data_IF_895849082306
#
_entry.id   IF_895849082306
#
_cell.length_a   1.000
_cell.length_b   1.000
_cell.length_c   1.000
_cell.angle_alpha   90.00
_cell.angle_beta   90.00
_cell.angle_gamma   90.00
#
_symmetry.space_group_name_H-M   'P 1'
#
loop_
_entity.id
_entity.type
_entity.pdbx_description
1 polymer ?
#
# COMPACT_ATOMS: atom_id res chain seq x y z
N UNK A 1 6.49 -9.39 -20.23
CA UNK A 1 5.57 -9.21 -20.60
C UNK A 1 5.91 -7.56 -20.63
N UNK A 2 5.60 -6.53 -21.87
CA UNK A 2 5.75 -5.21 -21.50
C UNK A 2 4.73 -5.14 -21.01
N UNK A 3 4.95 -3.96 -20.05
CA UNK A 3 3.93 -3.26 -18.87
C UNK A 3 2.97 -1.57 -19.23
N UNK A 4 4.04 -1.43 -20.23
CA UNK A 4 3.65 -0.44 -21.39
C UNK A 4 3.70 1.13 -19.82
N UNK A 5 4.32 0.57 -18.68
CA UNK A 5 4.43 2.19 -17.66
C UNK A 5 5.25 3.24 -17.93
N UNK A 6 6.69 2.91 -19.17
CA UNK A 6 7.11 4.13 -19.35
C UNK A 6 6.07 5.29 -19.06
N UNK A 7 7.31 6.10 -18.65
CA UNK A 7 6.94 7.76 -18.57
C UNK A 7 5.36 8.22 -17.66
N UNK A 8 4.61 6.58 -17.30
CA UNK A 8 3.83 7.25 -16.47
C UNK A 8 3.63 7.43 -15.16
N UNK A 9 3.06 8.92 -14.58
CA UNK A 9 3.29 9.06 -13.04
C UNK A 9 2.56 8.38 -12.09
N UNK A 10 3.12 7.73 -11.13
CA UNK A 10 2.77 7.21 -10.01
C UNK A 10 3.02 7.71 -8.92
N UNK A 11 1.93 8.04 -8.08
CA UNK A 11 2.02 8.15 -6.58
C UNK A 11 2.02 7.17 -5.64
N UNK A 12 2.74 7.33 -4.98
CA UNK A 12 2.92 5.88 -3.97
C UNK A 12 2.92 6.24 -2.57
N UNK A 13 1.82 6.35 -1.37
CA UNK A 13 1.67 6.82 0.32
C UNK A 13 2.81 5.92 0.65
N UNK A 14 3.39 6.54 1.71
CA UNK A 14 4.41 5.35 2.30
C UNK A 14 5.22 5.15 1.84
N UNK A 15 5.84 5.60 0.68
CA UNK A 15 6.82 4.90 -0.87
C UNK A 15 8.14 4.94 -0.78
N UNK A 16 9.07 5.49 1.01
CA UNK A 16 10.28 5.64 1.17
C UNK A 16 10.48 4.58 2.02
N UNK A 17 9.51 3.86 2.48
CA UNK A 17 10.26 2.16 3.34
C UNK A 17 9.20 0.87 3.10
N UNK A 18 9.82 0.16 3.47
CA UNK A 18 9.20 -1.90 3.31
C UNK A 18 8.62 -1.66 2.04
N UNK A 19 7.48 -2.18 1.90
CA UNK A 19 6.33 -2.62 0.51
C UNK A 19 6.01 -1.41 -0.11
N UNK A 20 6.14 -0.04 0.19
CA UNK A 20 5.98 1.17 -0.67
C UNK A 20 7.24 1.70 -1.16
N UNK A 21 8.72 1.00 -0.37
CA UNK A 21 9.81 1.26 -1.11
C UNK A 21 9.97 0.44 -2.33
N UNK A 22 9.54 -1.23 -2.10
CA UNK A 22 9.77 -1.90 -3.51
C UNK A 22 8.65 -1.97 -4.68
N UNK A 23 7.65 -1.72 -4.14
CA UNK A 23 6.60 -0.84 -5.04
C UNK A 23 7.44 0.77 -5.96
N UNK A 24 8.06 1.67 -5.26
CA UNK A 24 8.36 2.92 -5.73
C UNK A 24 9.78 2.43 -6.85
N UNK A 25 10.61 1.41 -6.66
CA UNK A 25 11.55 0.81 -6.94
C UNK A 25 11.20 0.20 -8.15
N UNK A 26 10.29 -0.83 -8.45
CA UNK A 26 9.43 -1.89 -9.29
C UNK A 26 8.60 -0.80 -10.50
N UNK A 27 8.12 0.16 -10.36
CA UNK A 27 7.65 1.27 -11.43
C UNK A 27 8.61 2.13 -11.66
N UNK A 28 9.63 1.79 -11.08
CA UNK A 28 10.64 2.90 -11.25
C UNK A 28 11.79 1.63 -12.75
N UNK A 29 11.68 1.09 -12.64
CA UNK A 29 12.32 -0.58 -13.16
C UNK A 29 11.43 -0.42 -14.57
N UNK A 30 10.41 -0.28 -14.42
CA UNK A 30 9.37 -0.41 -15.72
C UNK A 30 9.51 1.04 -16.46
N UNK A 31 10.52 2.05 -15.98
CA UNK A 31 10.24 3.50 -16.61
C UNK A 31 9.27 4.17 -16.22
N UNK A 32 8.16 3.89 -15.66
CA UNK A 32 7.31 4.92 -14.74
C UNK A 32 8.57 6.13 -13.46
N UNK A 33 7.58 7.02 -13.70
CA UNK A 33 8.09 8.02 -12.52
C UNK A 33 7.29 8.08 -11.56
N UNK A 34 7.80 7.41 -10.18
CA UNK A 34 7.59 7.47 -9.01
C UNK A 34 7.09 8.54 -8.38
N UNK A 35 6.00 9.36 -7.77
CA UNK A 35 6.12 10.26 -6.68
C UNK A 35 6.10 9.85 -5.37
N UNK A 36 6.89 9.43 -4.51
CA UNK A 36 7.32 9.13 -2.91
C UNK A 36 6.50 10.28 -1.99
N UNK A 37 4.94 9.57 -1.62
CA UNK A 37 4.58 10.36 -0.28
C UNK A 37 5.35 10.12 0.69
N UNK A 38 5.94 10.52 1.55
CA UNK A 38 6.39 9.86 3.31
C UNK A 38 6.43 11.07 4.45
N UNK A 39 5.77 11.15 5.27
CA UNK A 39 6.08 11.89 6.44
C UNK A 39 8.22 12.10 6.93
N UNK A 40 8.50 10.84 6.84
CA UNK A 40 10.04 10.77 7.21
C UNK A 40 10.51 11.33 6.57
N UNK A 41 11.08 12.59 6.14
CA UNK A 41 12.17 13.22 4.88
C UNK A 41 13.00 13.13 4.89
N UNK A 42 13.83 12.20 5.93
CA UNK A 42 15.26 11.92 5.86
C UNK A 42 15.40 10.80 5.34
N UNK A 43 14.17 9.94 5.42
CA UNK A 43 14.01 8.47 4.70
C UNK A 43 14.09 8.61 3.62
N UNK A 44 12.87 9.56 3.08
CA UNK A 44 12.71 9.87 2.07
C UNK A 44 13.40 10.65 0.66
N UNK A 45 14.25 11.54 1.35
CA UNK A 45 15.66 12.37 0.66
C UNK A 45 16.53 11.02 0.16
N UNK A 46 17.06 10.22 1.76
CA UNK A 46 17.97 9.51 1.33
C UNK A 46 17.20 7.89 0.56
N UNK A 47 16.38 7.42 0.35
CA UNK A 47 15.39 6.63 -0.83
C UNK A 47 15.59 7.16 -2.50
N UNK A 48 15.42 8.49 -2.31
CA UNK A 48 15.65 9.38 -3.72
C UNK A 48 16.68 9.61 -4.27
N UNK A 49 17.82 9.70 -3.30
CA UNK A 49 19.04 9.26 -3.48
C UNK A 49 19.70 8.24 -4.36
N UNK A 50 19.24 6.92 -3.18
CA UNK A 50 19.67 6.10 -4.35
C UNK A 50 18.86 5.32 -5.43
N UNK A 51 17.90 5.86 -5.21
CA UNK A 51 17.08 5.37 -6.68
C UNK A 51 17.34 6.48 -8.11
N UNK A 52 17.76 7.85 -7.83
CA UNK A 52 18.93 8.43 -8.73
C UNK A 52 20.08 7.62 -8.79
N UNK A 53 21.26 6.66 -7.84
CA UNK A 53 22.06 5.96 -8.07
C UNK A 53 21.93 5.25 -9.42
N UNK A 54 20.51 4.60 -9.12
CA UNK A 54 20.37 3.25 -9.78
C UNK A 54 19.53 3.89 -11.32
N UNK A 55 19.87 5.14 -11.43
CA UNK A 55 19.06 5.76 -13.09
C UNK A 55 17.73 5.66 -12.96
N UNK A 56 16.92 5.60 -11.60
CA UNK A 56 15.42 5.43 -11.56
C UNK A 56 15.44 7.08 -11.65
N UNK A 57 14.40 7.64 -12.26
CA UNK A 57 13.61 9.16 -11.88
C UNK A 57 12.83 8.74 -10.63
N UNK A 58 12.77 9.58 -10.01
CA UNK A 58 11.48 9.14 -8.94
C UNK A 58 11.52 11.09 -8.55
N UNK A 59 10.31 11.17 -7.67
CA UNK A 59 10.26 12.29 -6.67
C UNK A 59 9.57 12.03 -5.32
N UNK A 60 10.69 13.18 -4.56
CA UNK A 60 10.02 12.88 -3.10
C UNK A 60 9.49 14.03 -2.57
N UNK A 61 8.29 13.41 -1.51
CA UNK A 61 7.15 14.99 -1.39
C UNK A 61 6.82 14.49 0.12
N UNK A 62 7.73 15.17 1.12
CA UNK A 62 7.19 14.97 2.40
C UNK A 62 6.06 15.40 3.11
N UNK A 63 5.37 14.67 3.43
CA UNK A 63 3.65 15.06 3.43
C UNK A 63 3.13 14.05 4.72
N UNK A 64 2.87 14.60 5.71
CA UNK A 64 1.31 14.03 6.50
C UNK A 64 0.55 13.62 6.15
N UNK A 65 -0.14 12.33 5.62
CA UNK A 65 -1.53 12.58 5.16
C UNK A 65 -2.23 12.19 5.96
N UNK A 66 -2.09 12.19 7.21
CA UNK A 66 -3.22 12.21 8.41
C UNK A 66 -3.85 13.65 8.42
N UNK A 67 -3.02 14.83 7.86
CA UNK A 67 -3.99 15.99 7.39
C UNK A 67 -4.61 16.18 6.16
N UNK A 68 -5.73 16.02 5.83
CA UNK A 68 -6.10 16.22 4.75
C UNK A 68 -5.51 17.26 3.13
N UNK A 69 -5.21 18.70 3.81
CA UNK A 69 -4.70 19.51 3.46
C UNK A 69 -3.25 19.21 2.59
N UNK A 70 -2.46 18.75 3.17
CA UNK A 70 -1.49 17.80 3.03
C UNK A 70 -1.56 16.68 1.48
N UNK A 71 -2.42 16.07 1.61
CA UNK A 71 -2.93 15.37 0.60
C UNK A 71 -3.59 15.72 -0.54
N UNK A 72 -3.99 16.85 -0.26
CA UNK A 72 -4.42 18.09 -1.82
C UNK A 72 -3.20 18.47 -2.28
N UNK A 73 -2.01 19.08 -1.14
CA UNK A 73 -1.05 20.53 -1.52
C UNK A 73 -0.14 18.76 -1.98
N UNK A 74 0.00 17.65 -1.85
CA UNK A 74 0.63 16.92 -2.15
C UNK A 74 0.50 16.50 -3.96
N UNK A 75 -0.81 16.44 -4.18
CA UNK A 75 -0.99 16.00 -5.72
C UNK A 75 -1.11 17.37 -6.71
N UNK A 76 -1.29 18.37 -5.92
CA UNK A 76 -1.30 19.27 -6.67
C UNK A 76 0.39 19.71 -7.02
N UNK A 77 1.12 19.62 -5.92
CA UNK A 77 2.44 19.39 -6.64
C UNK A 77 3.31 18.77 -7.89
N UNK A 78 2.75 17.44 -7.45
CA UNK A 78 2.59 16.19 -8.21
C UNK A 78 2.20 16.97 -9.84
N UNK A 79 1.02 17.42 -9.68
CA UNK A 79 0.18 17.93 -11.04
C UNK A 79 1.65 18.98 -11.80
N UNK A 80 1.49 20.18 -10.72
CA UNK A 80 2.88 20.78 -11.36
C UNK A 80 3.79 20.72 -11.79
N UNK A 81 4.44 19.63 -11.27
CA UNK A 81 5.90 19.32 -11.37
C UNK A 81 5.74 18.42 -12.97
N UNK A 82 4.71 17.39 -12.99
CA UNK A 82 5.09 16.46 -13.78
C UNK A 82 3.25 16.53 -14.79
N UNK A 83 2.86 17.64 -14.76
CA UNK A 83 1.48 17.20 -15.65
C UNK A 83 0.17 16.26 -15.89
N UNK A 84 0.58 15.55 -14.92
CA UNK A 84 0.08 14.34 -14.85
C UNK A 84 -0.36 12.93 -13.55
N UNK A 85 -1.77 12.70 -13.36
CA UNK A 85 -1.51 11.38 -12.13
C UNK A 85 -1.48 10.03 -13.32
N UNK A 86 -1.09 9.04 -13.36
CA UNK A 86 -2.29 8.15 -14.07
C UNK A 86 -2.17 6.71 -13.27
N UNK A 87 -1.84 6.69 -11.75
CA UNK A 87 -2.24 5.73 -10.77
C UNK A 87 -1.95 6.42 -9.43
N UNK A 88 -2.31 5.96 -8.70
CA UNK A 88 -2.56 6.05 -7.09
C UNK A 88 -2.27 4.63 -6.64
N UNK A 89 -1.21 4.63 -5.77
CA UNK A 89 -0.63 3.51 -4.61
C UNK A 89 -1.10 4.18 -2.75
N UNK A 90 -2.12 3.52 -2.66
CA UNK A 90 -2.38 4.01 -1.33
C UNK A 90 -1.80 2.74 -0.48
N UNK A 91 -0.61 2.82 -0.09
CA UNK A 91 -0.15 2.18 0.96
C UNK A 91 0.42 2.42 2.42
N UNK A 92 0.35 3.85 2.50
CA UNK A 92 0.82 4.20 3.68
C UNK A 92 -0.03 3.53 4.68
N UNK A 93 0.30 3.25 6.07
CA UNK A 93 -0.21 2.63 7.19
C UNK A 93 0.86 1.76 8.19
N UNK A 94 0.06 1.99 9.71
CA UNK A 94 0.83 1.17 10.58
C UNK A 94 0.24 0.68 11.46
N UNK A 95 0.21 -0.70 11.40
CA UNK A 95 -0.53 -1.57 13.08
C UNK A 95 -0.13 -0.86 14.21
N UNK A 96 -0.78 -0.11 14.98
CA UNK A 96 -0.91 0.80 16.12
C UNK A 96 -1.27 -0.02 17.33
N UNK A 97 -1.95 -1.25 17.05
CA UNK A 97 -1.98 -2.57 18.07
C UNK A 97 -3.59 -0.96 19.19
N UNK A 98 -3.97 -0.45 18.76
CA UNK A 98 -5.21 -0.49 19.11
C UNK A 98 -6.36 -1.16 19.20
N UNK A 99 -6.68 -2.03 20.12
CA UNK A 99 -7.59 -3.05 20.50
C UNK A 99 -8.69 -2.30 21.13
N UNK A 100 -9.75 -3.33 21.25
CA UNK A 100 -11.06 -3.34 22.17
C UNK A 100 -10.61 -3.08 23.53
N UNK A 101 -9.54 -4.03 24.18
CA UNK A 101 -9.54 -4.29 25.88
C UNK A 101 -8.48 -2.96 26.50
N UNK A 102 -7.50 -2.66 25.79
CA UNK A 102 -6.87 -1.57 26.16
C UNK A 102 -6.94 -0.30 25.39
N UNK A 103 -7.58 -0.25 24.26
CA UNK A 103 -7.25 1.25 23.26
C UNK A 103 -8.83 2.07 24.39
N UNK A 104 -8.78 3.16 23.91
CA UNK A 104 -9.67 4.22 23.68
C UNK A 104 -10.41 5.01 22.28
N UNK A 105 -11.62 5.50 23.06
CA UNK A 105 -12.45 5.65 21.42
C UNK A 105 -11.97 6.43 20.62
N UNK A 106 -10.94 7.72 21.61
CA UNK A 106 -10.14 8.68 20.95
C UNK A 106 -8.65 7.83 19.92
N UNK A 107 -8.13 6.81 20.93
CA UNK A 107 -7.00 6.24 19.94
C UNK A 107 -7.73 5.04 18.95
N UNK A 108 -9.00 4.78 18.93
CA UNK A 108 -9.74 3.78 17.66
C UNK A 108 -9.89 4.99 16.79
N UNK A 109 -10.24 6.68 17.14
CA UNK A 109 -10.85 7.45 15.58
C UNK A 109 -9.04 7.57 15.60
N UNK A 110 -8.34 7.92 16.33
CA UNK A 110 -6.68 8.40 15.34
C UNK A 110 -6.17 7.34 14.50
N UNK A 111 -6.83 5.90 15.23
CA UNK A 111 -6.05 4.79 13.91
C UNK A 111 -6.67 4.72 12.27
N UNK A 112 -8.05 5.40 12.77
CA UNK A 112 -8.86 5.21 11.64
C UNK A 112 -8.06 6.99 10.78
N UNK A 113 -7.61 7.61 11.48
CA UNK A 113 -7.68 8.36 10.69
C UNK A 113 -5.76 8.29 10.48
N UNK A 114 -5.33 7.82 10.81
CA UNK A 114 -3.45 7.23 10.38
C UNK A 114 -3.68 5.84 9.61
N UNK A 115 -4.62 4.96 9.13
CA UNK A 115 -4.74 3.93 8.18
C UNK A 115 -5.48 3.91 7.22
N UNK A 116 -7.01 5.16 7.63
CA UNK A 116 -8.36 5.07 6.68
C UNK A 116 -8.44 6.13 5.85
N UNK A 117 -8.59 7.29 6.69
CA UNK A 117 -9.17 8.86 6.13
C UNK A 117 -8.19 9.22 4.67
N UNK A 118 -6.89 8.83 4.37
CA UNK A 118 -5.60 9.40 3.65
C UNK A 118 -6.10 8.37 2.65
N UNK A 119 -6.17 7.13 2.28
CA UNK A 119 -6.84 6.75 1.43
C UNK A 119 -8.10 7.26 0.54
N UNK A 120 -8.71 7.28 1.29
CA UNK A 120 -10.13 8.62 0.57
C UNK A 120 -9.52 10.19 0.21
N UNK A 121 -8.57 10.77 0.59
CA UNK A 121 -8.18 11.79 0.30
C UNK A 121 -7.35 11.81 -0.55
N UNK A 122 -6.94 11.01 -0.60
CA UNK A 122 -5.55 11.26 -1.85
C UNK A 122 -6.40 10.39 -3.03
N UNK A 123 -7.48 9.20 -2.76
CA UNK A 123 -8.16 9.17 -4.21
C UNK A 123 -9.07 9.89 -4.33
N UNK A 124 -9.54 10.99 -3.54
CA UNK A 124 -10.37 12.20 -4.03
C UNK A 124 -9.56 13.34 -4.47
N UNK A 125 -8.78 13.79 -4.35
CA UNK A 125 -7.82 14.94 -4.87
C UNK A 125 -6.73 14.28 -5.72
N UNK A 126 -6.43 13.08 -6.15
CA UNK A 126 -6.42 12.89 -7.70
C UNK A 126 -7.18 12.42 -8.25
N UNK A 127 -8.45 12.15 -7.70
CA UNK A 127 -9.27 11.83 -9.16
C UNK A 127 -9.37 12.23 -10.34
N UNK A 128 -9.50 13.76 -10.52
CA UNK A 128 -9.41 14.58 -11.96
C UNK A 128 -8.60 14.18 -12.33
N UNK A 129 -7.76 14.23 -12.77
CA UNK A 129 -6.24 13.56 -13.02
C UNK A 129 -6.41 11.95 -13.43
N UNK A 130 -6.48 11.36 -12.87
CA UNK A 130 -7.48 9.91 -12.88
C UNK A 130 -8.25 9.79 -13.98
N UNK A 131 -9.12 10.68 -14.01
CA UNK A 131 -10.17 10.71 -15.00
C UNK A 131 -9.46 10.96 -16.42
N UNK A 132 -8.65 12.12 -16.76
CA UNK A 132 -8.20 12.52 -17.69
C UNK A 132 -7.07 11.27 -18.10
N UNK A 133 -6.34 10.39 -17.50
CA UNK A 133 -5.95 9.12 -17.48
C UNK A 133 -6.17 7.96 -17.55
N UNK A 134 -7.29 8.17 -17.05
CA UNK A 134 -8.12 6.44 -17.16
C UNK A 134 -7.27 5.35 -16.65
N UNK A 135 -6.67 6.18 -15.54
CA UNK A 135 -5.65 5.50 -14.68
C UNK A 135 -6.03 4.16 -13.65
N UNK A 136 -5.63 4.21 -12.82
CA UNK A 136 -5.70 2.82 -11.65
C UNK A 136 -5.56 3.58 -10.50
N UNK A 137 -6.27 2.96 -9.53
CA UNK A 137 -6.01 2.58 -7.78
C UNK A 137 -5.44 1.36 -7.84
N UNK A 138 -4.91 1.19 -6.91
CA UNK A 138 -4.32 0.13 -5.92
C UNK A 138 -4.23 0.59 -4.21
N UNK A 139 -5.36 -0.56 -3.52
CA UNK A 139 -5.25 -0.41 -2.45
C UNK A 139 -4.33 -1.47 -1.64
N UNK A 140 -3.68 -1.01 -0.30
CA UNK A 140 -2.56 -2.14 0.50
C UNK A 140 -3.64 -2.28 1.43
N UNK A 141 -4.27 -3.58 1.14
CA UNK A 141 -5.08 -3.83 2.58
C UNK A 141 -4.33 -4.62 3.75
N UNK A 142 -4.67 -5.80 4.07
CA UNK A 142 -4.13 -6.21 4.99
C UNK A 142 -4.71 -7.94 5.39
N UNK A 143 -4.33 -8.88 5.42
CA UNK A 143 -5.08 -10.46 5.82
C UNK A 143 -5.93 -9.75 7.18
N UNK A 144 -5.80 -9.12 7.87
CA UNK A 144 -6.27 -8.75 9.12
C UNK A 144 -7.56 -8.23 9.11
N UNK A 145 -7.83 -7.70 7.65
CA UNK A 145 -9.34 -7.38 7.25
C UNK A 145 -10.17 -8.77 7.40
N UNK A 146 -9.77 -9.84 6.97
CA UNK A 146 -10.91 -11.02 6.63
C UNK A 146 -10.83 -11.91 7.74
N UNK A 147 -9.24 -12.13 8.41
CA UNK A 147 -9.30 -13.44 9.55
C UNK A 147 -9.02 -12.71 11.23
N UNK A 148 -8.92 -11.64 11.86
CA UNK A 148 -9.11 -11.06 12.60
C UNK A 148 -7.42 -11.52 13.53
N UNK A 149 -6.77 -10.55 14.28
CA UNK A 149 -5.70 -11.09 15.05
C UNK A 149 -5.46 -10.51 16.30
N UNK A 150 -6.55 -10.57 17.10
CA UNK A 150 -6.78 -9.58 18.59
C UNK A 150 -5.67 -8.43 18.77
N UNK A 151 -6.38 -7.39 19.39
CA UNK A 151 -5.79 -6.41 19.80
C UNK A 151 -5.19 -4.61 19.00
N UNK A 152 -6.18 -4.95 18.01
CA UNK A 152 -5.71 -4.10 17.01
C UNK A 152 -6.69 -3.91 15.96
N UNK A 153 -7.68 -3.76 17.21
CA UNK A 153 -9.13 -3.04 16.26
C UNK A 153 -9.60 -2.32 15.18
N UNK A 154 -8.53 -1.07 15.69
CA UNK A 154 -8.78 0.06 14.82
C UNK A 154 -7.70 0.17 13.36
N UNK A 155 -6.32 -1.22 13.63
CA UNK A 155 -6.04 -1.43 12.04
C UNK A 155 -7.00 -1.70 11.25
N UNK A 156 -7.46 -3.26 12.24
CA UNK A 156 -8.34 -4.43 11.15
C UNK A 156 -9.42 -3.06 10.36
N UNK A 157 -10.35 -2.40 11.68
CA UNK A 157 -11.57 -2.08 10.90
C UNK A 157 -11.17 -0.60 10.06
N UNK A 158 -9.75 -0.56 10.03
CA UNK A 158 -9.75 0.62 8.78
C UNK A 158 -8.91 -0.43 7.63
N UNK A 159 -8.58 -1.17 7.67
CA UNK A 159 -7.70 -2.28 6.46
C UNK A 159 -9.11 -3.53 5.71
N UNK A 160 -10.17 -3.30 6.69
CA UNK A 160 -11.77 -4.00 6.11
C UNK A 160 -12.46 -2.87 5.49
N UNK A 161 -12.21 -1.82 5.79
CA UNK A 161 -12.82 -0.46 5.07
C UNK A 161 -12.57 -0.39 4.19
N UNK A 162 -11.26 -0.58 3.72
CA UNK A 162 -10.53 -0.52 2.54
C UNK A 162 -10.69 -1.30 1.27
N UNK A 163 -11.34 -2.66 1.94
CA UNK A 163 -11.74 -3.64 1.20
C UNK A 163 -13.17 -3.83 0.53
N UNK A 164 -14.15 -2.48 1.27
CA UNK A 164 -15.17 -1.97 1.17
C UNK A 164 -15.14 -0.95 0.03
N UNK A 165 -14.23 -0.09 0.49
CA UNK A 165 -14.22 0.94 -0.50
C UNK A 165 -13.57 0.80 -2.12
N UNK A 166 -12.69 -0.19 -1.79
CA UNK A 166 -12.19 -0.89 -3.16
C UNK A 166 -13.14 -0.96 -4.06
N UNK A 167 -14.19 -1.68 -3.60
CA UNK A 167 -15.17 -2.34 -4.75
C UNK A 167 -16.44 -1.24 -4.68
N UNK A 168 -16.82 -0.38 -3.68
CA UNK A 168 -17.27 1.02 -4.06
C UNK A 168 -16.71 2.23 -5.20
N UNK A 169 -15.53 1.95 -4.92
CA UNK A 169 -15.12 3.02 -6.38
C UNK A 169 -14.95 2.35 -7.32
N UNK A 170 -14.37 1.15 -7.34
CA UNK A 170 -14.14 0.54 -8.54
C UNK A 170 -15.55 0.46 -9.01
N UNK A 171 -16.93 -0.04 -8.84
CA UNK A 171 -18.45 0.47 -9.25
C UNK A 171 -18.71 2.16 -9.80
N UNK A 172 -18.21 3.14 -8.93
CA UNK A 172 -18.44 4.39 -8.99
C UNK A 172 -17.77 5.21 -10.26
N UNK A 173 -16.42 4.18 -10.59
CA UNK A 173 -15.72 4.93 -11.39
C UNK A 173 -15.63 4.17 -12.55
N UNK A 174 -16.56 3.01 -12.94
CA UNK A 174 -16.80 2.71 -14.02
C UNK A 174 -16.64 3.17 -15.54
N UNK A 175 -17.57 4.73 -15.35
CA UNK A 175 -17.86 5.57 -16.73
C UNK A 175 -16.64 6.06 -16.67
N UNK A 176 -15.68 6.00 -15.93
CA UNK A 176 -14.50 6.97 -16.38
C UNK A 176 -13.24 5.92 -16.78
N UNK A 177 -13.55 4.33 -16.99
CA UNK A 177 -12.54 3.82 -16.92
C UNK A 177 -11.37 3.66 -16.14
N UNK A 178 -12.10 4.05 -14.62
CA UNK A 178 -10.70 3.77 -13.66
C UNK A 178 -10.67 2.48 -13.40
N UNK A 179 -9.75 1.61 -13.07
CA UNK A 179 -9.74 0.45 -12.10
C UNK A 179 -9.37 0.50 -10.83
N UNK A 180 -10.40 -0.11 -9.97
CA UNK A 180 -9.56 -0.11 -8.48
C UNK A 180 -9.50 -1.68 -7.98
N UNK A 181 -8.71 -2.03 -7.20
CA UNK A 181 -7.88 -2.80 -6.87
C UNK A 181 -7.29 -3.06 -5.75
N UNK A 182 -7.26 -4.12 -4.69
CA UNK A 182 -6.98 -4.07 -3.70
C UNK A 182 -5.50 -5.68 -3.17
N UNK A 183 -4.48 -4.94 -2.95
CA UNK A 183 -3.66 -6.40 -2.68
C UNK A 183 -3.32 -6.47 -1.56
N UNK A 184 -3.49 -7.59 -1.28
CA UNK A 184 -4.31 -8.33 0.72
C UNK A 184 -2.73 -9.08 0.94
N UNK A 185 -1.63 -8.19 1.63
CA UNK A 185 -0.98 -8.80 2.14
C UNK A 185 -1.11 -9.86 3.43
N UNK A 186 0.24 -11.13 3.46
CA UNK A 186 -0.47 -11.61 5.02
C UNK A 186 1.43 -11.22 5.62
N UNK A 187 1.97 -12.28 6.29
CA UNK A 187 3.40 -11.52 6.93
C UNK A 187 4.65 -11.01 5.78
N UNK A 188 5.09 -9.98 5.88
CA UNK A 188 5.80 -9.58 4.82
C UNK A 188 7.08 -8.87 5.97
N UNK A 189 8.33 -9.07 5.51
CA UNK A 189 9.09 -8.56 6.79
C UNK A 189 9.94 -7.35 6.09
N UNK A 190 9.05 -6.51 6.83
CA UNK A 190 9.58 -4.89 6.80
C UNK A 190 10.42 -4.55 8.17
N UNK A 191 11.34 -3.12 7.78
CA UNK A 191 12.22 -2.12 8.50
C UNK A 191 10.62 -2.27 10.04
N UNK A 192 9.28 -2.48 9.79
CA UNK A 192 8.17 -1.85 10.99
C UNK A 192 8.37 -3.10 11.57
N UNK A 193 7.64 -4.44 10.59
CA UNK A 193 7.60 -5.44 11.18
C UNK A 193 9.06 -6.11 12.40
N UNK A 194 10.63 -5.77 11.75
CA UNK A 194 11.73 -6.02 12.64
C UNK A 194 11.63 -5.42 13.57
N UNK A 195 11.26 -4.09 13.64
CA UNK A 195 11.24 -3.48 14.96
C UNK A 195 10.04 -4.06 16.15
N UNK A 196 8.39 -3.99 15.31
CA UNK A 196 7.74 -4.54 16.17
C UNK A 196 8.39 -6.57 16.65
N UNK A 197 9.10 -7.70 15.99
CA UNK A 197 9.53 -8.30 16.51
C UNK A 197 10.33 -8.21 17.78
N UNK A 198 11.38 -7.40 18.03
CA UNK A 198 12.05 -6.75 19.09
C UNK A 198 11.63 -6.68 20.35
N UNK A 199 10.18 -6.61 20.19
CA UNK A 199 9.07 -6.45 21.04
C UNK A 199 8.66 -7.83 22.03
N UNK A 200 9.50 -9.02 21.62
CA UNK A 200 9.33 -9.92 22.24
C UNK A 200 10.65 -10.65 22.41
N UNK A 201 10.66 -11.50 23.45
CA UNK A 201 11.86 -11.86 24.69
C UNK A 201 12.18 -12.65 23.46
N UNK A 202 12.40 -13.37 22.26
CA UNK A 202 12.76 -14.32 21.71
C UNK A 202 12.26 -13.84 20.24
N UNK A 203 12.56 -13.02 19.88
CA UNK A 203 12.73 -12.78 18.21
C UNK A 203 12.67 -13.81 17.29
N UNK A 204 13.64 -14.70 17.68
CA UNK A 204 14.16 -15.79 16.22
C UNK A 204 13.24 -16.70 16.59
N UNK A 205 12.81 -16.88 17.56
CA UNK A 205 11.82 -18.13 17.96
C UNK A 205 10.29 -17.64 17.48
N UNK A 206 9.99 -16.35 17.93
CA UNK A 206 8.63 -15.91 17.21
C UNK A 206 7.96 -15.59 15.72
N UNK A 207 9.34 -15.47 15.25
CA UNK A 207 9.25 -15.25 13.72
C UNK A 207 9.11 -16.82 12.89
N UNK A 208 9.99 -18.02 13.82
CA UNK A 208 10.18 -18.83 13.07
C UNK A 208 8.69 -19.83 13.56
N UNK A 209 7.91 -19.53 14.74
CA UNK A 209 6.92 -19.58 14.90
C UNK A 209 5.45 -18.90 13.87
N UNK A 210 5.54 -17.68 13.74
CA UNK A 210 4.95 -17.08 12.30
C UNK A 210 4.99 -18.17 11.41
N UNK A 211 6.35 -18.03 10.92
CA UNK A 211 6.41 -18.75 9.22
C UNK A 211 6.22 -19.74 9.16
N UNK A 212 6.30 -20.97 9.94
CA UNK A 212 5.59 -22.32 9.93
C UNK A 212 4.35 -22.63 9.84
N UNK A 213 3.44 -21.32 10.01
CA UNK A 213 2.03 -20.49 9.78
C UNK A 213 2.11 -20.24 8.32
N UNK A 214 2.97 -20.47 7.70
CA UNK A 214 2.15 -20.02 6.19
C UNK A 214 2.26 -21.04 5.33
N UNK A 215 1.50 -21.46 4.47
CA UNK A 215 1.08 -22.12 3.45
C UNK A 215 2.66 -22.82 2.94
N UNK A 216 2.82 -21.53 2.04
CA UNK A 216 3.79 -22.54 0.73
C UNK A 216 5.07 -21.69 1.18
N UNK A 217 6.07 -22.76 1.50
CA UNK A 217 7.12 -22.97 1.57
C UNK A 217 8.03 -22.10 2.99
N UNK A 218 7.18 -21.83 4.19
CA UNK A 218 6.88 -21.51 5.56
C UNK A 218 7.82 -20.40 5.51
N UNK A 219 7.65 -19.34 4.50
CA UNK A 219 8.06 -18.17 4.49
C UNK A 219 7.22 -16.98 4.54
N UNK A 220 7.69 -15.98 5.15
CA UNK A 220 6.98 -14.58 4.66
C UNK A 220 7.04 -14.39 2.98
N UNK A 221 6.14 -13.27 2.83
CA UNK A 221 5.84 -13.30 1.22
C UNK A 221 7.11 -12.00 1.60
N UNK A 222 7.69 -11.35 0.12
CA UNK A 222 8.31 -10.29 0.43
C UNK A 222 8.09 -9.30 -0.22
N UNK A 223 8.85 -7.61 0.09
CA UNK A 223 7.81 -6.67 -0.18
C UNK A 223 7.85 -6.75 -2.04
N UNK A 224 8.62 -7.05 -2.37
CA UNK A 224 8.87 -7.18 -4.07
C UNK A 224 7.84 -8.18 -4.49
N UNK A 225 7.67 -9.50 -3.96
CA UNK A 225 6.21 -9.86 -4.61
C UNK A 225 5.01 -9.03 -4.11
N UNK A 226 4.92 -8.45 -3.91
CA UNK A 226 4.00 -7.55 -3.30
C UNK A 226 3.94 -6.32 -4.40
N UNK A 227 5.13 -5.82 -4.77
CA UNK A 227 5.45 -4.93 -5.93
C UNK A 227 4.98 -5.34 -6.69
N UNK A 228 5.59 -6.85 -7.35
CA UNK A 228 4.85 -7.14 -9.12
C UNK A 228 3.49 -6.88 -9.04
N UNK A 229 2.70 -7.31 -7.94
CA UNK A 229 1.19 -7.83 -8.12
C UNK A 229 0.78 -6.37 -8.60
N UNK A 230 1.29 -5.30 -7.39
CA UNK A 230 0.84 -4.16 -7.51
C UNK A 230 1.02 -3.11 -9.05
N UNK A 231 2.37 -3.45 -9.49
CA UNK A 231 2.53 -3.02 -11.11
C UNK A 231 1.73 -3.92 -11.98
N UNK A 232 1.37 -4.93 -11.69
CA UNK A 232 0.77 -5.78 -12.71
C UNK A 232 -0.85 -5.01 -12.50
N UNK A 233 -1.21 -4.65 -11.77
CA UNK A 233 -2.72 -4.16 -11.31
C UNK A 233 -2.72 -2.93 -12.16
N UNK A 234 -1.40 -1.78 -11.87
CA UNK A 234 -1.72 -0.47 -12.48
C UNK A 234 -1.44 -0.57 -14.34
N UNK A 235 -1.07 -1.43 -14.85
CA UNK A 235 -0.41 -2.06 -16.30
C UNK A 235 -1.74 -2.38 -17.25
N UNK A 236 -1.43 -1.89 -18.03
CA UNK A 236 -2.30 -2.40 -19.16
C UNK A 236 -2.96 -3.43 -19.23
N UNK A 237 -2.17 -4.17 -19.12
CA UNK A 237 -2.31 -6.06 -19.30
C UNK A 237 -3.27 -6.50 -17.92
N UNK A 238 -3.50 -5.68 -16.90
CA UNK A 238 -4.63 -5.57 -15.87
C UNK A 238 -5.70 -5.15 -16.30
N UNK A 239 -5.83 -4.84 -17.80
CA UNK A 239 -7.57 -4.29 -18.35
C UNK A 239 -8.45 -4.60 -18.03
N UNK A 240 -8.70 -5.96 -17.73
CA UNK A 240 -10.34 -6.37 -16.83
C UNK A 240 -10.04 -7.03 -15.86
N UNK A 241 -9.04 -6.18 -15.21
CA UNK A 241 -9.35 -6.47 -13.07
C UNK A 241 -9.75 -4.98 -12.56
N UNK A 242 -10.77 -5.13 -11.97
CA UNK A 242 -11.30 -4.13 -11.15
C UNK A 242 -12.38 -4.76 -10.23
N UNK A 243 -12.59 -4.09 -8.63
CA UNK A 243 -13.13 -4.02 -7.80
C UNK A 243 -12.35 -5.49 -6.96
N UNK A 244 -11.40 -6.24 -7.54
CA UNK A 244 -10.54 -7.39 -6.67
C UNK A 244 -9.58 -7.46 -5.83
N UNK A 245 -9.82 -8.33 -5.04
CA UNK A 245 -9.01 -8.44 -3.55
C UNK A 245 -8.26 -9.57 -3.50
N UNK A 246 -6.52 -9.08 -4.34
CA UNK A 246 -5.40 -9.95 -4.69
C UNK A 246 -4.76 -10.15 -3.43
N UNK A 247 -5.13 -11.87 -2.74
CA UNK A 247 -3.96 -12.11 -1.86
C UNK A 247 -2.34 -12.17 -2.60
N UNK A 248 -2.43 -11.87 -1.89
CA UNK A 248 -0.41 -12.36 -1.63
C UNK A 248 0.06 -12.71 -0.89
N UNK A 249 0.02 -13.89 0.11
CA UNK A 249 0.04 -14.03 1.30
C UNK A 249 0.47 -15.57 1.66
N UNK A 250 1.38 -16.22 0.38
CA UNK A 250 1.48 -17.78 0.76
C UNK A 250 0.27 -18.68 0.88
N UNK A 251 -0.67 -18.27 0.32
CA UNK A 251 -2.36 -19.42 1.11
C UNK A 251 -2.42 -19.18 1.98
N UNK A 252 -2.03 -17.96 2.93
CA UNK A 252 -2.37 -17.69 4.46
C UNK A 252 -3.81 -17.42 5.27
N UNK A 253 -4.73 -16.73 3.86
CA UNK A 253 -5.77 -16.69 4.41
C UNK A 253 -6.78 -17.93 3.69
N UNK A 254 -6.86 -18.54 2.54
CA UNK A 254 -7.43 -19.23 1.67
C UNK A 254 -7.62 -21.10 1.72
N UNK A 255 -6.07 -21.17 2.09
CA UNK A 255 -5.79 -22.60 2.09
C UNK A 255 -6.53 -23.44 3.22
N UNK A 256 -7.09 -24.52 3.38
CA UNK A 256 -7.68 -25.37 4.83
C UNK A 256 -6.20 -25.64 5.53
N UNK A 257 -5.62 -25.47 6.66
CA UNK A 257 -4.26 -25.60 7.23
C UNK A 257 -4.82 -27.10 7.71
N UNK A 258 -5.81 -27.54 8.00
CA UNK A 258 -6.29 -29.12 8.98
C UNK A 258 -5.54 -29.87 7.62
N UNK A 259 -5.46 -29.49 6.17
CA UNK A 259 -5.15 -30.16 5.35
C UNK A 259 -4.04 -30.43 4.64
N UNK A 260 -3.07 -28.98 4.67
CA UNK A 260 -2.12 -28.99 3.75
C UNK A 260 -0.80 -28.70 5.16
#
# INVERSE_FOLDING_TARGET
MDLQLREKVVIVTGGASGIGAAITRAFGKEGAVPVVLDRDTEAGERFQAELRSQSITAHFLSADLSVPENCQAAVAQTVERLGRVDALVNNAGVNDGVGLAKGSPDQFVASLQRNLLHYYNMAHYALPHLKNSRGAIVNISSKTAVTGQGGTSGYVAAKGAILGLTREWAAELLPCGIRVNAVVPAEVITPLYQRWLKNFPDPEQKLKSILAKIPLENRATTPEEIAAMVVFLVSPQAGHITGQHLFVDGGYVHLDRALT
#
